data_IF_598122452245
#
_entry.id   IF_598122452245
#
_cell.length_a   1.000
_cell.length_b   1.000
_cell.length_c   1.000
_cell.angle_alpha   90.00
_cell.angle_beta   90.00
_cell.angle_gamma   90.00
#
_symmetry.space_group_name_H-M   'P 1'
#
loop_
_entity.id
_entity.type
_entity.pdbx_description
1 polymer ?
#
# COMPACT_ATOMS: atom_id res chain seq x y z
N UNK A 1 -7.64 14.86 3.15
CA UNK A 1 -6.78 15.32 2.04
C UNK A 1 -6.87 14.39 0.93
N UNK A 2 -6.21 15.42 -0.26
CA UNK A 2 -6.27 14.85 -1.70
C UNK A 2 -5.28 14.08 -2.29
N UNK A 3 -5.39 12.71 -2.86
CA UNK A 3 -4.23 11.62 -3.03
C UNK A 3 -2.88 12.33 -3.38
N UNK A 4 -3.30 13.13 -4.65
CA UNK A 4 -1.92 14.11 -5.07
C UNK A 4 -0.94 14.95 -3.79
N UNK A 5 -1.89 15.29 -2.87
CA UNK A 5 -1.11 15.93 -2.08
C UNK A 5 -0.51 15.20 -1.35
N UNK A 6 -0.99 14.18 -0.67
CA UNK A 6 -0.57 12.69 -0.09
C UNK A 6 0.23 12.30 -0.77
N UNK A 7 0.58 11.96 -1.72
CA UNK A 7 1.97 11.91 -2.77
C UNK A 7 3.26 12.50 -2.47
N UNK A 8 2.83 13.70 -2.91
CA UNK A 8 3.73 14.88 -2.70
C UNK A 8 4.49 14.87 -1.43
N UNK A 9 3.01 14.50 0.14
CA UNK A 9 4.19 14.94 1.07
C UNK A 9 4.57 13.87 1.82
N UNK A 10 4.32 12.36 1.27
CA UNK A 10 4.90 11.46 1.57
C UNK A 10 6.08 11.24 1.10
N UNK A 11 6.57 11.27 -0.52
CA UNK A 11 7.73 11.86 -0.59
C UNK A 11 8.50 12.70 -0.27
N UNK A 12 8.86 13.70 0.92
CA UNK A 12 9.15 14.10 1.77
C UNK A 12 10.48 13.57 2.22
N UNK A 13 9.78 11.87 3.12
CA UNK A 13 10.18 11.31 4.19
C UNK A 13 11.05 9.86 3.36
N UNK A 14 11.05 10.18 1.42
CA UNK A 14 11.74 9.10 0.92
C UNK A 14 13.03 9.17 0.74
N UNK A 15 14.18 8.47 0.86
CA UNK A 15 15.46 8.83 0.35
C UNK A 15 15.88 8.85 -1.05
N UNK A 16 16.73 9.86 -0.72
CA UNK A 16 17.27 10.49 -2.30
C UNK A 16 18.01 9.34 -3.23
N UNK A 17 18.02 8.89 -4.14
CA UNK A 17 18.85 8.13 -4.94
C UNK A 17 19.18 6.87 -5.17
N UNK A 18 18.17 6.48 -3.77
CA UNK A 18 17.89 5.14 -3.94
C UNK A 18 16.93 4.62 -5.42
N UNK A 19 16.88 3.38 -5.59
CA UNK A 19 15.53 2.62 -6.26
C UNK A 19 14.99 2.41 -5.50
N UNK A 20 13.51 3.40 -6.17
CA UNK A 20 12.34 3.50 -5.69
C UNK A 20 11.29 2.29 -6.26
N UNK A 21 11.60 1.71 -6.98
CA UNK A 21 10.18 0.50 -7.88
C UNK A 21 10.76 -0.40 -6.55
N UNK A 22 12.09 -0.82 -6.61
CA UNK A 22 12.46 -2.33 -5.62
C UNK A 22 11.70 -1.76 -3.97
N UNK A 23 12.26 -0.77 -3.38
CA UNK A 23 12.15 -0.04 -1.94
C UNK A 23 10.41 -0.10 -2.15
N UNK A 24 10.19 0.24 -3.47
CA UNK A 24 8.01 0.38 -2.97
C UNK A 24 8.19 -1.07 -3.01
N UNK A 25 8.23 -2.14 -4.21
CA UNK A 25 8.04 -3.68 -3.77
C UNK A 25 8.41 -4.38 -2.79
N UNK A 26 9.35 -4.03 -2.08
CA UNK A 26 9.64 -4.21 -0.47
C UNK A 26 8.93 -4.26 0.37
N UNK A 27 9.11 -3.04 0.33
CA UNK A 27 7.76 -2.35 1.42
C UNK A 27 6.55 -2.77 1.15
N UNK A 28 5.88 -2.45 0.09
CA UNK A 28 4.29 -3.13 -0.01
C UNK A 28 4.25 -4.64 0.70
N UNK A 29 5.66 -5.17 0.89
CA UNK A 29 5.31 -6.74 0.66
C UNK A 29 5.55 -6.65 2.31
N UNK A 30 6.72 -5.98 2.87
CA UNK A 30 6.72 -6.16 4.52
C UNK A 30 5.40 -5.71 5.10
N UNK A 31 4.95 -4.27 5.13
CA UNK A 31 4.27 -3.78 5.75
C UNK A 31 2.75 -4.33 5.66
N UNK A 32 2.64 -5.07 4.17
CA UNK A 32 1.48 -6.07 4.58
C UNK A 32 1.35 -7.67 5.18
N UNK A 33 2.71 -7.61 5.62
CA UNK A 33 2.84 -8.71 6.19
C UNK A 33 2.22 -8.23 7.85
N UNK A 34 3.05 -7.16 8.15
CA UNK A 34 2.53 -6.67 9.56
C UNK A 34 1.29 -6.58 9.68
N UNK A 35 0.44 -5.73 8.64
CA UNK A 35 -1.33 -6.32 8.37
C UNK A 35 -1.91 -7.94 8.74
N UNK A 36 -1.10 -8.69 8.18
CA UNK A 36 -1.73 -10.27 8.04
C UNK A 36 -1.25 -10.49 9.69
N UNK A 37 0.38 -10.03 10.31
CA UNK A 37 0.28 -10.70 11.82
C UNK A 37 -0.61 -9.73 12.74
N UNK A 38 -1.21 -8.79 11.99
CA UNK A 38 -2.17 -8.25 13.46
C UNK A 38 -3.41 -9.26 13.38
N UNK A 39 -3.71 -8.94 12.06
CA UNK A 39 -5.16 -9.82 12.08
C UNK A 39 -5.20 -11.63 12.42
N UNK A 40 -4.44 -12.03 12.15
CA UNK A 40 -3.64 -13.40 12.48
C UNK A 40 -3.80 -13.49 13.96
N UNK A 41 -2.83 -11.93 14.64
CA UNK A 41 -3.08 -12.66 16.12
C UNK A 41 -4.29 -12.29 16.75
N UNK A 42 -4.90 -11.39 16.20
CA UNK A 42 -6.21 -10.97 16.69
C UNK A 42 -7.47 -12.26 16.82
N UNK A 43 -7.34 -12.97 15.27
CA UNK A 43 -8.40 -13.68 14.98
C UNK A 43 -7.79 -15.37 15.91
N UNK A 44 -6.72 -15.53 16.11
CA UNK A 44 -5.71 -16.84 16.76
C UNK A 44 -5.99 -16.88 18.03
N UNK A 45 -5.17 -15.84 18.72
CA UNK A 45 -4.15 -15.82 19.78
C UNK A 45 -4.92 -14.89 20.92
N UNK A 46 -6.24 -13.56 20.35
CA UNK A 46 -6.73 -12.97 21.18
C UNK A 46 -7.40 -13.30 21.90
N UNK A 47 -8.28 -14.34 21.84
CA UNK A 47 -9.28 -15.34 22.73
C UNK A 47 -10.14 -14.48 22.17
N UNK A 48 -12.20 -15.12 22.23
CA UNK A 48 -13.30 -15.09 21.65
C UNK A 48 -13.61 -13.70 21.65
N UNK A 49 -13.45 -12.87 22.48
CA UNK A 49 -14.10 -11.60 22.62
C UNK A 49 -13.05 -10.59 22.52
N UNK A 50 -12.13 -10.52 21.89
CA UNK A 50 -10.76 -9.42 21.85
C UNK A 50 -11.16 -8.70 20.87
N UNK A 51 -10.93 -7.27 21.04
CA UNK A 51 -11.38 -6.16 20.19
C UNK A 51 -10.90 -5.92 18.93
N UNK A 52 -10.75 -6.12 18.21
CA UNK A 52 -10.04 -5.62 16.44
C UNK A 52 -8.80 -4.21 16.80
N UNK A 53 -7.64 -4.67 16.77
CA UNK A 53 -6.77 -3.33 17.15
C UNK A 53 -6.60 -2.32 15.96
N UNK A 54 -7.80 -1.31 15.64
CA UNK A 54 -7.95 -1.07 15.19
C UNK A 54 -6.91 0.60 14.28
N UNK A 55 -6.62 0.60 15.45
CA UNK A 55 -5.30 1.87 15.57
C UNK A 55 -4.04 1.14 14.75
N UNK A 56 -3.37 0.32 15.45
CA UNK A 56 -2.60 -0.72 14.72
C UNK A 56 -2.52 -0.77 12.81
N UNK A 57 -4.27 -1.05 12.58
CA UNK A 57 -4.82 -1.88 11.60
C UNK A 57 -4.55 -0.21 10.58
N UNK A 58 -4.64 0.78 11.24
CA UNK A 58 -5.28 2.38 10.45
C UNK A 58 -3.33 2.66 10.23
N UNK A 59 -2.60 2.23 10.94
CA UNK A 59 -0.88 2.63 11.32
C UNK A 59 -0.58 1.90 9.91
N UNK A 60 -0.59 0.32 9.96
CA UNK A 60 0.44 0.06 9.11
C UNK A 60 -0.71 0.08 7.53
N UNK A 61 -1.82 0.23 7.69
CA UNK A 61 -2.49 0.57 6.03
C UNK A 61 -1.90 2.02 5.49
N UNK A 62 -1.96 3.04 6.44
CA UNK A 62 -0.88 4.32 5.96
C UNK A 62 0.66 3.88 5.57
N UNK A 63 1.46 3.00 6.13
CA UNK A 63 2.58 3.10 5.85
C UNK A 63 2.37 1.62 4.26
N UNK A 64 1.56 0.71 4.09
CA UNK A 64 1.08 0.39 2.93
C UNK A 64 0.75 1.46 1.63
N UNK A 65 0.34 2.59 2.20
CA UNK A 65 0.13 3.81 1.38
C UNK A 65 1.00 4.34 0.72
N UNK A 66 1.92 4.91 1.72
CA UNK A 66 3.39 5.25 1.56
C UNK A 66 4.17 4.80 0.09
N UNK A 67 4.08 3.05 0.54
CA UNK A 67 5.02 2.36 0.04
C UNK A 67 4.25 2.70 -1.73
N UNK A 68 2.94 2.14 -1.37
CA UNK A 68 2.15 3.28 -3.17
C UNK A 68 2.57 4.43 -3.51
N UNK A 69 2.79 5.22 -2.95
CA UNK A 69 3.15 6.41 -3.47
C UNK A 69 4.65 6.36 -4.05
N UNK A 70 5.25 5.70 -2.69
CA UNK A 70 6.84 5.82 -3.44
C UNK A 70 7.39 4.83 -4.66
N UNK A 71 6.36 3.33 -5.20
CA UNK A 71 6.62 3.21 -6.12
C UNK A 71 5.53 3.37 -7.45
N UNK A 72 4.62 4.16 -7.22
CA UNK A 72 4.37 5.36 -8.05
C UNK A 72 5.02 6.21 -8.81
N UNK A 73 5.86 6.65 -7.45
CA UNK A 73 6.31 8.02 -7.74
C UNK A 73 8.13 7.03 -8.81
N UNK A 74 8.14 5.96 -8.51
CA UNK A 74 9.61 5.24 -9.31
C UNK A 74 8.70 4.95 -10.70
N UNK A 75 7.85 4.52 -11.18
CA UNK A 75 7.43 4.40 -11.93
C UNK A 75 6.39 5.52 -12.89
N UNK A 76 6.80 6.78 -12.57
CA UNK A 76 7.11 8.26 -13.17
C UNK A 76 5.12 8.12 -13.15
N UNK A 77 4.58 8.19 -12.31
CA UNK A 77 3.09 8.84 -11.79
C UNK A 77 2.56 8.57 -11.00
N UNK A 78 0.98 9.29 -11.55
CA UNK A 78 0.50 9.83 -10.16
C UNK A 78 -0.44 8.90 -9.24
N UNK A 79 -0.19 8.47 -8.10
CA UNK A 79 -1.23 7.17 -7.56
C UNK A 79 -3.05 8.12 -7.94
N UNK A 80 -3.09 9.49 -7.74
CA UNK A 80 -4.71 9.77 -8.41
C UNK A 80 -4.48 9.59 -9.64
N UNK A 81 -3.97 10.15 -10.49
CA UNK A 81 -4.43 9.28 -12.11
C UNK A 81 -4.43 7.77 -12.14
N UNK A 82 -3.96 7.55 -11.33
CA UNK A 82 -3.84 5.71 -11.21
C UNK A 82 -5.56 4.71 -10.40
N UNK A 83 -5.56 5.98 -9.63
CA UNK A 83 -6.91 5.79 -8.66
C UNK A 83 -8.18 6.42 -9.63
N UNK A 84 -8.15 7.67 -9.88
CA UNK A 84 -9.60 8.25 -10.87
C UNK A 84 -9.50 7.23 -12.19
N UNK A 85 -8.76 6.96 -12.70
CA UNK A 85 -8.49 6.14 -13.86
C UNK A 85 -9.12 4.70 -13.79
N UNK A 86 -9.24 3.64 -12.75
CA UNK A 86 -10.05 2.55 -12.91
C UNK A 86 -10.97 2.82 -11.73
N UNK A 87 -11.67 3.66 -10.87
CA UNK A 87 -12.82 3.81 -10.10
C UNK A 87 -14.16 3.67 -11.34
N UNK A 88 -13.88 3.93 -12.00
CA UNK A 88 -15.09 3.74 -13.28
C UNK A 88 -15.37 2.32 -13.82
N UNK A 89 -13.93 1.67 -13.25
CA UNK A 89 -13.69 -0.04 -13.83
C UNK A 89 -14.00 -0.70 -12.81
N UNK A 90 -13.97 -0.36 -11.42
CA UNK A 90 -14.30 -1.69 -10.55
C UNK A 90 -15.43 -1.56 -9.45
N UNK A 91 -16.34 -0.48 -9.71
CA UNK A 91 -17.54 0.36 -8.87
C UNK A 91 -18.46 -1.47 -9.28
N UNK A 92 -18.42 -2.04 -10.02
CA UNK A 92 -19.26 -3.20 -9.82
C UNK A 92 -18.25 -4.61 -8.98
N UNK A 93 -17.14 -4.61 -9.20
CA UNK A 93 -16.55 -5.38 -8.20
C UNK A 93 -16.37 -5.11 -6.69
N UNK A 94 -16.63 -3.94 -6.63
CA UNK A 94 -16.68 -3.62 -5.14
C UNK A 94 -17.85 -3.98 -4.29
N UNK A 95 -19.03 -4.48 -4.87
CA UNK A 95 -20.15 -5.20 -4.53
C UNK A 95 -19.62 -6.26 -3.62
N UNK A 96 -19.01 -7.23 -4.28
CA UNK A 96 -18.46 -8.69 -3.79
C UNK A 96 -17.37 -7.97 -2.31
N UNK A 97 -17.06 -7.29 -2.37
CA UNK A 97 -16.21 -7.18 -1.44
C UNK A 97 -16.34 -6.67 -0.05
N UNK A 98 -17.45 -5.79 0.08
CA UNK A 98 -17.91 -5.25 1.03
C UNK A 98 -18.59 -5.86 2.16
N UNK A 99 -18.94 -7.57 2.04
CA UNK A 99 -19.14 -8.30 2.56
C UNK A 99 -18.29 -9.34 2.94
N UNK A 100 -16.67 -9.25 2.69
CA UNK A 100 -15.85 -10.20 2.92
C UNK A 100 -15.35 -10.11 4.44
N UNK A 101 -15.68 -11.24 4.92
CA UNK A 101 -14.42 -10.74 5.91
C UNK A 101 -12.83 -10.72 5.90
N UNK A 102 -12.87 -9.86 7.13
CA UNK A 102 -11.30 -8.94 7.30
C UNK A 102 -10.21 -10.00 6.91
N UNK A 103 -10.04 -11.24 7.41
CA UNK A 103 -8.76 -11.76 7.18
C UNK A 103 -8.87 -12.11 5.63
N UNK A 104 -9.94 -12.77 4.74
CA UNK A 104 -9.84 -12.73 3.35
C UNK A 104 -9.81 -11.63 2.83
N UNK A 105 -9.85 -10.08 3.10
CA UNK A 105 -9.30 -8.87 2.66
C UNK A 105 -7.95 -9.06 2.69
N UNK A 106 -8.01 -8.90 3.95
CA UNK A 106 -6.29 -9.30 4.07
C UNK A 106 -5.70 -10.06 3.23
N UNK A 107 -5.61 -11.28 2.98
CA UNK A 107 -5.09 -12.19 2.43
C UNK A 107 -4.72 -11.94 0.81
N UNK A 108 -5.90 -11.41 0.24
CA UNK A 108 -6.60 -10.48 -0.59
C UNK A 108 -5.30 -9.40 -0.86
N UNK A 109 -4.75 -8.55 -0.02
CA UNK A 109 -4.06 -7.48 -0.12
C UNK A 109 -2.58 -8.03 -0.04
N UNK A 110 -2.25 -9.17 0.75
CA UNK A 110 -1.10 -9.95 0.41
C UNK A 110 -0.64 -10.29 -0.87
N UNK A 111 -1.79 -11.06 -1.31
CA UNK A 111 -1.52 -11.83 -3.05
C UNK A 111 -1.48 -10.34 -3.79
N UNK A 112 -2.01 -9.14 -3.83
CA UNK A 112 -1.98 -8.21 -4.33
C UNK A 112 -0.55 -7.41 -4.50
N UNK A 113 0.08 -7.23 -3.28
CA UNK A 113 1.52 -6.79 -3.10
C UNK A 113 2.34 -7.18 -3.85
N UNK A 114 2.28 -9.01 -3.79
CA UNK A 114 3.49 -9.63 -4.30
C UNK A 114 3.73 -9.39 -6.13
N UNK A 115 2.37 -8.71 -6.60
CA UNK A 115 2.29 -8.92 -7.65
C UNK A 115 3.19 -7.96 -8.99
N UNK A 116 3.09 -6.37 -8.12
CA UNK A 116 4.31 -5.53 -8.83
C UNK A 116 5.27 -6.30 -8.54
N UNK A 117 6.03 -7.03 -7.88
CA UNK A 117 7.45 -7.16 -8.13
C UNK A 117 7.09 -8.25 -8.88
N UNK A 118 6.54 -9.45 -9.48
CA UNK A 118 6.34 -10.73 -10.28
C UNK A 118 6.34 -9.73 -11.71
N UNK A 119 6.02 -8.82 -12.14
CA UNK A 119 5.70 -7.76 -13.14
C UNK A 119 6.91 -6.83 -13.82
N UNK A 120 7.70 -6.09 -12.52
CA UNK A 120 8.73 -5.82 -12.44
C UNK A 120 9.84 -6.37 -12.24
N UNK A 121 10.47 -7.45 -12.02
CA UNK A 121 11.48 -7.88 -11.42
C UNK A 121 11.36 -9.85 -11.94
N UNK A 122 10.61 -10.31 -11.78
CA UNK A 122 10.47 -11.73 -12.31
C UNK A 122 11.10 -11.50 -13.91
N UNK A 123 12.01 -12.57 -14.12
CA UNK A 123 12.95 -12.54 -15.49
C UNK A 123 11.78 -13.04 -16.04
N UNK A 124 10.84 -12.76 -16.90
CA UNK A 124 10.08 -13.23 -17.97
C UNK A 124 10.98 -13.20 -19.15
N UNK A 125 11.11 -14.32 -19.39
CA UNK A 125 12.57 -15.10 -20.67
C UNK A 125 12.48 -13.59 -21.70
N UNK A 126 13.46 -13.42 -21.89
CA UNK A 126 13.64 -12.51 -23.40
C UNK A 126 12.64 -12.81 -24.45
N UNK A 127 12.48 -13.83 -24.36
CA UNK A 127 11.68 -13.60 -26.13
C UNK A 127 10.28 -13.79 -25.60
N UNK A 128 9.96 -13.58 -24.22
CA UNK A 128 8.41 -13.50 -23.90
C UNK A 128 8.42 -11.83 -24.23
N UNK A 129 10.00 -11.32 -23.26
CA UNK A 129 9.14 -9.78 -23.34
C UNK A 129 9.20 -8.95 -24.52
N UNK A 130 9.76 -9.40 -25.64
CA UNK A 130 10.11 -9.14 -26.55
C UNK A 130 8.92 -9.17 -27.61
N UNK A 131 7.65 -10.08 -26.75
CA UNK A 131 6.31 -10.01 -27.58
C UNK A 131 5.26 -9.31 -26.27
N UNK A 132 5.39 -8.79 -25.41
CA UNK A 132 4.47 -8.71 -24.49
C UNK A 132 5.28 -7.11 -23.93
N UNK A 133 6.45 -6.28 -24.54
CA UNK A 133 6.76 -5.13 -24.21
C UNK A 133 6.86 -4.73 -23.06
N UNK A 134 8.59 -4.02 -22.53
CA UNK A 134 7.95 -3.17 -20.92
C UNK A 134 6.62 -2.88 -20.38
N UNK A 135 6.16 -1.49 -21.44
CA UNK A 135 4.60 -1.13 -21.26
C UNK A 135 4.15 -1.55 -20.35
N UNK A 136 3.71 -2.86 -21.05
CA UNK A 136 2.36 -3.34 -20.75
C UNK A 136 2.89 -4.08 -19.09
N UNK A 137 3.92 -4.13 -19.05
CA UNK A 137 4.00 -4.87 -17.28
C UNK A 137 4.10 -3.88 -16.53
N UNK A 138 4.77 -2.51 -16.75
CA UNK A 138 4.51 -1.12 -16.21
C UNK A 138 2.68 -1.23 -15.78
N UNK A 139 1.97 -1.37 -17.19
CA UNK A 139 0.71 -1.03 -16.65
C UNK A 139 0.34 -2.11 -16.15
N UNK A 140 0.65 -3.49 -16.24
CA UNK A 140 0.14 -4.10 -14.99
C UNK A 140 0.43 -4.10 -13.62
N UNK A 141 1.81 -3.68 -13.33
CA UNK A 141 2.03 -3.37 -11.96
C UNK A 141 1.38 -1.86 -11.48
N UNK A 142 1.19 -0.91 -12.55
CA UNK A 142 0.29 0.23 -12.17
C UNK A 142 -1.24 0.02 -11.89
N UNK A 143 -1.68 -0.95 -12.66
CA UNK A 143 -2.71 -1.59 -12.17
C UNK A 143 -3.27 -2.05 -11.07
N UNK A 144 -1.90 -3.18 -10.20
CA UNK A 144 -2.18 -3.73 -9.10
C UNK A 144 -1.63 -2.65 -7.90
N UNK A 145 -0.77 -1.68 -7.98
CA UNK A 145 -1.11 -0.14 -6.75
C UNK A 145 -2.71 0.15 -6.89
N UNK A 146 -3.48 0.29 -7.87
CA UNK A 146 -5.32 0.49 -7.80
C UNK A 146 -6.14 -0.53 -6.88
N UNK A 147 -5.29 -1.55 -7.49
CA UNK A 147 -6.21 -2.83 -6.61
C UNK A 147 -5.70 -2.85 -5.48
N UNK A 148 -4.90 -2.56 -4.87
CA UNK A 148 -3.59 -2.29 -3.50
C UNK A 148 -4.28 -1.30 -2.60
N UNK A 149 -4.51 -0.11 -3.06
CA UNK A 149 -5.20 1.49 -2.50
C UNK A 149 -6.57 0.88 -2.41
N UNK A 150 -7.59 0.11 -2.67
CA UNK A 150 -8.89 -0.37 -3.05
C UNK A 150 -9.23 -1.21 -2.29
N UNK A 151 -8.44 -2.40 -1.65
CA UNK A 151 -8.14 -2.75 -0.75
C UNK A 151 -7.89 -2.37 0.60
N UNK A 152 -6.79 -1.45 0.75
CA UNK A 152 -6.58 -0.85 1.75
C UNK A 152 -7.71 0.08 2.43
N UNK A 153 -8.37 0.57 1.60
CA UNK A 153 -9.68 1.69 1.70
C UNK A 153 -10.98 0.25 2.50
N UNK A 154 -10.80 -0.91 1.57
CA UNK A 154 -11.83 -1.41 1.96
C UNK A 154 -12.08 -1.68 3.54
N UNK A 155 -10.06 -2.06 4.00
CA UNK A 155 -10.12 -2.63 5.41
C UNK A 155 -10.09 -1.39 6.25
N UNK A 156 -9.99 -0.30 6.00
CA UNK A 156 -10.37 0.89 6.81
C UNK A 156 -11.96 1.54 6.68
N UNK A 157 -12.89 1.14 5.38
CA UNK A 157 -14.12 1.72 5.82
C UNK A 157 -14.78 1.11 6.22
N UNK A 158 -15.16 -0.77 5.85
CA UNK A 158 -15.43 -1.67 6.32
C UNK A 158 -15.24 -1.95 7.83
N UNK A 159 -13.68 -2.41 8.34
CA UNK A 159 -13.81 -2.73 9.30
C UNK A 159 -12.95 -1.83 10.61
N UNK A 160 -12.42 -0.93 10.31
CA UNK A 160 -11.74 0.37 11.17
C UNK A 160 -12.93 1.26 10.98
N UNK A 161 -14.15 1.18 10.13
CA UNK A 161 -14.33 2.93 10.78
C UNK A 161 -13.60 4.19 10.19
N UNK A 162 -12.46 4.32 8.97
CA UNK A 162 -11.70 5.21 8.80
C UNK A 162 -11.57 5.75 7.40
N UNK A 163 -11.83 6.22 6.93
CA UNK A 163 -11.54 6.60 5.40
C UNK A 163 -10.21 6.62 4.99
N UNK A 164 -10.00 6.47 3.95
CA UNK A 164 -8.42 6.06 2.76
C UNK A 164 -8.31 7.37 3.36
N UNK A 165 -8.61 8.58 3.41
CA UNK A 165 -8.18 10.22 3.10
C UNK A 165 -7.22 10.36 4.52
N UNK A 166 -8.42 9.76 5.92
CA UNK A 166 -8.03 9.92 7.39
C UNK A 166 -6.73 9.25 7.60
N UNK A 167 -6.80 7.90 7.06
CA UNK A 167 -5.38 6.88 7.23
C UNK A 167 -4.37 8.02 6.58
N UNK A 168 -4.36 8.52 5.77
CA UNK A 168 -3.34 9.21 4.99
C UNK A 168 -3.07 10.37 5.91
N UNK A 169 -3.94 11.27 5.96
CA UNK A 169 -3.58 12.19 7.25
C UNK A 169 -3.04 11.84 8.66
N UNK A 170 -3.49 10.80 8.85
CA UNK A 170 -2.86 9.72 10.18
C UNK A 170 -1.23 9.74 9.78
N UNK A 171 -0.97 9.16 8.87
CA UNK A 171 0.46 8.67 8.01
C UNK A 171 1.42 10.01 7.83
N UNK A 172 0.93 11.02 7.45
CA UNK A 172 1.55 11.88 7.14
C UNK A 172 1.75 12.52 8.40
N UNK A 173 1.05 12.51 9.48
CA UNK A 173 1.05 13.32 10.97
C UNK A 173 2.41 12.74 11.50
N UNK A 174 2.15 11.17 11.40
CA UNK A 174 3.04 10.53 11.92
C UNK A 174 4.94 10.52 11.07
N UNK A 175 4.85 10.82 10.13
CA UNK A 175 6.06 11.07 9.30
C UNK A 175 6.36 12.13 9.56
N UNK A 176 5.49 13.39 10.11
CA UNK A 176 5.99 14.89 10.30
C UNK A 176 6.98 14.19 11.58
N UNK A 177 6.08 13.32 12.52
CA UNK A 177 6.83 13.18 14.20
C UNK A 177 8.23 13.03 13.18
N UNK A 178 8.03 11.55 12.87
CA UNK A 178 9.48 11.15 12.80
C UNK A 178 10.52 12.01 11.97
N UNK A 179 10.02 12.37 11.61
CA UNK A 179 11.16 13.64 10.08
C UNK A 179 10.82 14.91 9.78
N UNK A 180 10.82 15.45 11.02
CA UNK A 180 10.55 16.91 10.67
C UNK A 180 10.92 17.97 9.78
N UNK A 181 12.53 17.37 9.34
CA UNK A 181 13.11 18.15 8.12
C UNK A 181 13.04 17.49 7.06
N UNK A 182 12.35 16.22 6.92
CA UNK A 182 12.63 15.22 5.90
C UNK A 182 13.60 14.15 6.28
N UNK A 183 13.58 13.29 5.42
CA UNK A 183 14.29 11.63 5.43
C UNK A 183 15.82 12.26 6.30
N UNK A 184 15.98 11.29 7.30
CA UNK A 184 17.13 11.60 8.24
C UNK A 184 17.40 9.85 8.78
N UNK A 185 18.36 9.09 7.65
CA UNK A 185 18.71 7.69 8.26
C UNK A 185 18.94 7.45 9.38
N UNK A 186 19.48 8.08 10.64
CA UNK A 186 20.11 7.69 11.57
C UNK A 186 18.60 7.25 12.48
N UNK A 187 17.75 8.52 12.25
CA UNK A 187 16.02 8.34 12.87
C UNK A 187 15.90 7.04 12.23
N UNK A 188 15.26 6.64 10.99
CA UNK A 188 15.38 5.39 10.57
C UNK A 188 15.67 4.07 11.13
N UNK A 189 16.90 3.97 11.43
CA UNK A 189 17.47 2.76 11.56
C UNK A 189 17.11 2.99 13.67
N UNK A 190 17.07 3.61 14.13
CA UNK A 190 17.12 4.12 15.29
C UNK A 190 15.95 4.30 16.09
N UNK A 191 14.28 3.87 15.45
CA UNK A 191 12.79 4.23 15.32
C UNK A 191 12.62 4.17 16.96
N UNK A 192 12.61 5.38 17.99
CA UNK A 192 11.90 5.70 18.89
C UNK A 192 10.47 5.31 18.36
N UNK A 193 9.97 4.35 19.08
CA UNK A 193 8.22 4.31 19.13
C UNK A 193 7.35 5.35 20.01
#
# INVERSE_FOLDING_TARGET
MKIEHYQMLAMRTSQEGHDRILNGCMGLIGETGEIVDIVKKWKFQSGDHAELPKDKLIDECGDVLWYCAELSTGLDTSMAKLYIKKNHLFDDMTKIHKTAPLEITVMRLAAMSLRPTMFLFDGIPEQTTRNIGVDYLEAQAKAEIVGIMSTVRDILEIHCSTSLTDAMEHNIEKLRRRYPDGFDPERSLHRIE
#
